data_IF_947933402768
#
_entry.id   IF_947933402768
#
_cell.length_a   1.000
_cell.length_b   1.000
_cell.length_c   1.000
_cell.angle_alpha   90.00
_cell.angle_beta   90.00
_cell.angle_gamma   90.00
#
_symmetry.space_group_name_H-M   'P 1'
#
loop_
_entity.id
_entity.type
_entity.pdbx_description
1 polymer ?
#
# COMPACT_ATOMS: atom_id res chain seq x y z
N UNK A 1 -33.98 1.35 -18.87
CA UNK A 1 -34.23 0.81 -20.38
C UNK A 1 -32.42 1.64 -21.09
N UNK A 2 -31.64 2.55 -20.69
CA UNK A 2 -30.60 2.56 -20.99
C UNK A 2 -30.05 1.34 -20.97
N UNK A 3 -29.58 0.59 -19.63
CA UNK A 3 -28.62 -0.53 -19.87
C UNK A 3 -29.15 -1.81 -20.70
N UNK A 4 -30.17 -1.99 -20.97
CA UNK A 4 -30.78 -3.13 -21.86
C UNK A 4 -30.86 -2.45 -23.74
N UNK A 5 -30.24 -1.14 -24.02
CA UNK A 5 -29.97 -0.19 -25.03
C UNK A 5 -28.55 -0.46 -25.24
N UNK A 6 -27.65 -0.49 -24.11
CA UNK A 6 -26.19 -0.61 -24.38
C UNK A 6 -25.94 -2.39 -24.03
N UNK A 7 -26.85 -3.52 -23.57
CA UNK A 7 -26.94 -4.83 -23.97
C UNK A 7 -27.07 -5.40 -25.16
N UNK A 8 -28.24 -4.56 -26.26
CA UNK A 8 -28.41 -4.96 -27.53
C UNK A 8 -27.06 -4.43 -28.40
N UNK A 9 -27.09 -3.04 -28.39
CA UNK A 9 -25.91 -2.26 -28.74
C UNK A 9 -24.44 -2.36 -28.43
N UNK A 10 -23.76 -2.60 -27.57
CA UNK A 10 -22.49 -2.33 -27.21
C UNK A 10 -21.89 -3.70 -26.68
N UNK A 11 -22.94 -5.03 -26.38
CA UNK A 11 -22.18 -6.17 -26.56
C UNK A 11 -21.77 -6.41 -27.99
N UNK A 12 -22.06 -6.33 -28.81
CA UNK A 12 -21.67 -6.30 -30.50
C UNK A 12 -19.97 -5.47 -30.74
N UNK A 13 -20.30 -4.22 -30.08
CA UNK A 13 -19.36 -3.08 -30.14
C UNK A 13 -17.50 -4.06 -29.01
N UNK A 14 -18.30 -4.18 -28.13
CA UNK A 14 -17.30 -4.67 -27.12
C UNK A 14 -16.60 -6.14 -27.55
N UNK A 15 -17.31 -6.61 -28.23
CA UNK A 15 -16.70 -7.88 -28.78
C UNK A 15 -15.77 -7.93 -29.98
N UNK A 16 -16.61 -7.00 -30.98
CA UNK A 16 -15.60 -5.87 -32.20
C UNK A 16 -14.09 -5.74 -31.67
N UNK A 17 -14.47 -4.53 -30.67
CA UNK A 17 -12.79 -4.05 -29.86
C UNK A 17 -11.96 -4.89 -29.03
N UNK A 18 -12.93 -6.08 -28.74
CA UNK A 18 -12.01 -6.88 -28.25
C UNK A 18 -11.45 -7.87 -29.11
N UNK A 19 -12.04 -8.40 -29.79
CA UNK A 19 -11.86 -9.35 -30.94
C UNK A 19 -10.34 -8.61 -31.68
N UNK A 20 -10.37 -7.62 -32.48
CA UNK A 20 -9.18 -6.60 -33.30
C UNK A 20 -8.18 -6.50 -32.01
N UNK A 21 -8.91 -6.14 -30.87
CA UNK A 21 -7.37 -6.10 -30.02
C UNK A 21 -6.48 -6.97 -29.90
N UNK A 22 -7.26 -8.30 -29.66
CA UNK A 22 -6.71 -9.77 -29.64
C UNK A 22 -6.07 -10.04 -30.75
N UNK A 23 -6.47 -9.35 -32.03
CA UNK A 23 -5.69 -10.00 -33.23
C UNK A 23 -4.74 -9.49 -33.79
N UNK A 24 -4.07 -8.21 -33.20
CA UNK A 24 -3.20 -7.51 -33.03
C UNK A 24 -1.71 -8.37 -32.05
N UNK A 25 -2.40 -9.07 -31.25
CA UNK A 25 -1.30 -10.02 -30.50
C UNK A 25 -0.98 -11.37 -31.10
N UNK A 26 0.57 -11.57 -31.25
CA UNK A 26 0.83 -12.64 -32.20
C UNK A 26 1.38 -13.59 -30.89
N UNK A 27 0.51 -14.00 -30.37
CA UNK A 27 -0.08 -15.55 -29.24
C UNK A 27 -0.81 -16.60 -29.90
N UNK A 28 -1.05 -17.92 -30.09
CA UNK A 28 -1.50 -18.96 -30.56
C UNK A 28 -3.10 -18.32 -29.74
N UNK A 29 -2.57 -18.46 -28.08
CA UNK A 29 -4.40 -18.37 -27.97
C UNK A 29 -5.40 -17.42 -28.26
N UNK A 30 -4.28 -15.67 -28.17
CA UNK A 30 -5.05 -14.56 -28.27
C UNK A 30 -5.36 -14.15 -29.38
N UNK A 31 -4.99 -15.31 -30.84
CA UNK A 31 -5.90 -15.52 -32.29
C UNK A 31 -6.67 -16.58 -32.07
N UNK A 32 -6.57 -17.15 -31.36
CA UNK A 32 -7.93 -18.44 -30.94
C UNK A 32 -8.92 -17.67 -30.48
N UNK A 33 -8.90 -16.60 -28.74
CA UNK A 33 -10.01 -15.83 -28.70
C UNK A 33 -9.97 -14.75 -29.76
N UNK A 34 -9.40 -14.59 -30.82
CA UNK A 34 -10.30 -13.30 -31.31
C UNK A 34 -11.33 -14.03 -32.54
N UNK A 35 -10.95 -15.11 -33.07
CA UNK A 35 -11.75 -16.27 -33.96
C UNK A 35 -12.86 -16.79 -33.12
N UNK A 36 -12.46 -17.03 -31.87
CA UNK A 36 -14.24 -17.17 -31.52
C UNK A 36 -14.97 -15.99 -30.81
N UNK A 37 -14.27 -14.82 -30.73
CA UNK A 37 -15.28 -13.76 -30.36
C UNK A 37 -16.01 -13.34 -31.91
N UNK A 38 -14.90 -13.21 -33.11
CA UNK A 38 -15.81 -12.99 -34.01
C UNK A 38 -16.99 -14.21 -34.69
N UNK A 39 -17.14 -15.23 -34.23
CA UNK A 39 -18.01 -16.53 -34.53
C UNK A 39 -19.03 -16.07 -34.00
N UNK A 40 -18.82 -15.30 -32.07
CA UNK A 40 -19.87 -15.45 -31.48
C UNK A 40 -20.28 -13.72 -31.77
N UNK A 41 -19.94 -12.53 -32.47
CA UNK A 41 -20.52 -11.55 -32.78
C UNK A 41 -21.52 -11.85 -34.20
N UNK A 42 -21.36 -13.06 -34.78
CA UNK A 42 -21.92 -13.34 -36.44
C UNK A 42 -23.13 -14.34 -35.65
N UNK A 43 -23.25 -15.00 -34.40
CA UNK A 43 -24.36 -15.82 -33.92
C UNK A 43 -25.14 -14.35 -33.19
N UNK A 44 -24.53 -13.19 -32.53
CA UNK A 44 -25.53 -12.54 -32.08
C UNK A 44 -25.88 -11.50 -33.09
N UNK A 45 -25.57 -11.44 -34.23
CA UNK A 45 -26.26 -10.75 -35.47
C UNK A 45 -27.30 -11.26 -36.08
N UNK A 46 -26.61 -12.53 -36.12
CA UNK A 46 -28.31 -13.90 -36.34
C UNK A 46 -29.32 -14.09 -35.72
N UNK A 47 -29.23 -13.79 -34.63
CA UNK A 47 -30.31 -13.79 -33.46
C UNK A 47 -30.51 -15.30 -33.45
N UNK A 48 -29.23 -16.18 -33.35
CA UNK A 48 -29.13 -17.45 -33.35
C UNK A 48 -29.03 -17.61 -31.90
N UNK A 49 -28.54 -16.48 -31.10
CA UNK A 49 -28.69 -16.72 -29.13
C UNK A 49 -30.07 -16.59 -28.88
N UNK A 50 -30.86 -16.90 -28.03
CA UNK A 50 -32.35 -16.57 -27.79
C UNK A 50 -31.84 -15.19 -26.62
N UNK A 51 -32.67 -14.21 -27.02
CA UNK A 51 -32.15 -12.98 -25.93
C UNK A 51 -32.61 -12.72 -24.15
N UNK A 52 -33.44 -14.21 -24.72
CA UNK A 52 -33.90 -14.59 -23.05
C UNK A 52 -32.72 -14.99 -21.98
N UNK A 53 -31.55 -15.67 -22.78
CA UNK A 53 -30.33 -16.49 -22.03
C UNK A 53 -29.65 -15.38 -21.78
N UNK A 54 -29.45 -14.85 -23.09
CA UNK A 54 -28.24 -12.80 -22.93
C UNK A 54 -28.68 -11.96 -21.42
N UNK A 55 -30.16 -12.01 -21.56
CA UNK A 55 -30.80 -11.26 -20.47
C UNK A 55 -30.78 -11.87 -19.09
N UNK A 56 -30.38 -13.15 -19.15
CA UNK A 56 -30.30 -13.95 -17.74
C UNK A 56 -29.04 -13.82 -17.11
N UNK A 57 -28.16 -13.87 -18.17
CA UNK A 57 -26.63 -13.92 -18.44
C UNK A 57 -25.96 -12.66 -17.61
N UNK A 58 -26.80 -11.31 -18.49
CA UNK A 58 -26.53 -10.12 -17.73
C UNK A 58 -27.31 -9.82 -16.29
N UNK A 59 -28.41 -10.32 -15.73
CA UNK A 59 -29.24 -10.11 -14.54
C UNK A 59 -28.01 -10.95 -13.68
N UNK A 60 -26.97 -11.85 -13.77
CA UNK A 60 -26.14 -12.90 -12.73
C UNK A 60 -24.84 -12.12 -13.14
N UNK A 61 -24.48 -11.63 -13.86
CA UNK A 61 -23.30 -10.41 -13.94
C UNK A 61 -23.91 -9.31 -13.42
N UNK A 62 -24.99 -8.56 -13.89
CA UNK A 62 -25.09 -7.66 -12.48
C UNK A 62 -25.17 -7.87 -11.12
N UNK A 63 -25.81 -8.81 -10.79
CA UNK A 63 -25.79 -9.48 -9.47
C UNK A 63 -24.44 -9.68 -8.80
N UNK A 64 -23.38 -10.54 -9.45
CA UNK A 64 -22.20 -10.74 -8.96
C UNK A 64 -21.41 -9.49 -9.01
N UNK A 65 -21.33 -8.52 -9.73
CA UNK A 65 -20.78 -7.13 -9.74
C UNK A 65 -20.88 -6.26 -8.43
N UNK A 66 -22.16 -6.44 -8.08
CA UNK A 66 -23.25 -5.71 -6.97
C UNK A 66 -22.54 -6.41 -5.78
N UNK A 67 -22.83 -7.54 -5.30
CA UNK A 67 -21.47 -8.55 -4.58
C UNK A 67 -20.16 -8.39 -4.45
N UNK A 68 -19.42 -8.24 -5.18
CA UNK A 68 -17.88 -7.89 -5.80
C UNK A 68 -17.82 -6.64 -4.53
N UNK A 69 -18.70 -5.68 -5.57
CA UNK A 69 -18.71 -4.33 -4.94
C UNK A 69 -18.98 -4.54 -3.37
N UNK A 70 -20.18 -5.20 -2.44
CA UNK A 70 -20.56 -5.11 -1.29
C UNK A 70 -19.57 -5.76 -0.33
N UNK A 71 -18.73 -6.71 -0.74
CA UNK A 71 -17.69 -7.55 0.00
C UNK A 71 -16.36 -6.46 -0.28
N UNK A 72 -15.82 -5.86 -1.17
CA UNK A 72 -15.02 -4.44 -1.18
C UNK A 72 -14.99 -3.83 -0.24
N UNK A 73 -16.43 -2.88 -0.68
CA UNK A 73 -16.86 -1.88 0.75
C UNK A 73 -17.18 -2.39 2.17
N UNK A 74 -17.50 -3.95 2.38
CA UNK A 74 -17.55 -4.31 3.77
C UNK A 74 -15.71 -4.40 4.59
N UNK A 75 -15.30 -5.20 3.33
CA UNK A 75 -13.65 -4.77 4.00
C UNK A 75 -12.64 -4.12 3.88
N UNK A 76 -13.32 -3.02 3.16
CA UNK A 76 -12.88 -1.61 3.48
C UNK A 76 -13.26 -0.87 4.64
N UNK A 77 -14.79 -1.00 5.34
CA UNK A 77 -15.02 -0.43 5.88
C UNK A 77 -14.40 -1.31 7.73
N UNK A 78 -13.83 -2.32 7.49
CA UNK A 78 -13.17 -3.08 8.70
C UNK A 78 -11.84 -3.04 8.67
N UNK A 79 -11.01 -2.56 7.68
CA UNK A 79 -9.95 -2.13 7.49
C UNK A 79 -9.73 -0.69 8.15
N UNK A 80 -10.88 0.34 7.84
CA UNK A 80 -10.57 1.58 8.21
C UNK A 80 -11.10 1.58 9.73
N UNK A 81 -12.25 0.55 10.37
CA UNK A 81 -12.76 0.47 11.87
C UNK A 81 -11.44 0.04 12.69
N UNK A 82 -11.04 -1.33 12.25
CA UNK A 82 -9.54 -1.51 12.74
C UNK A 82 -9.07 -0.73 13.20
N UNK A 83 -8.14 0.18 11.98
CA UNK A 83 -7.27 1.29 12.39
C UNK A 83 -7.32 2.39 12.98
N UNK A 84 -8.95 2.95 12.94
CA UNK A 84 -9.43 3.76 13.71
C UNK A 84 -9.29 3.49 15.50
N UNK A 85 -9.84 2.30 15.51
CA UNK A 85 -9.67 1.42 17.02
C UNK A 85 -8.03 1.06 17.49
N UNK A 86 -7.11 1.34 16.56
CA UNK A 86 -5.82 1.16 17.21
C UNK A 86 -4.88 2.46 17.03
N UNK A 87 -5.32 3.65 16.36
CA UNK A 87 -5.45 4.99 16.63
C UNK A 87 -5.95 5.35 17.57
N UNK A 88 -7.24 5.23 18.16
CA UNK A 88 -8.07 5.82 19.44
C UNK A 88 -7.33 4.33 20.65
N UNK A 89 -6.66 3.70 20.23
CA UNK A 89 -5.70 3.01 21.25
C UNK A 89 -5.42 3.77 22.49
N UNK A 90 -5.32 3.83 23.31
CA UNK A 90 -4.73 4.90 24.35
C UNK A 90 -3.60 4.03 25.14
N UNK A 91 -2.77 2.91 24.64
CA UNK A 91 -1.84 2.25 25.33
C UNK A 91 -0.73 3.09 25.20
N UNK A 92 -0.32 3.26 27.13
CA UNK A 92 0.31 4.22 26.96
C UNK A 92 1.78 3.83 26.41
N UNK A 93 1.98 2.83 26.53
CA UNK A 93 3.26 2.03 25.65
C UNK A 93 3.27 2.71 23.91
N UNK A 94 2.53 3.06 23.92
CA UNK A 94 2.70 3.45 21.83
C UNK A 94 3.16 5.26 22.26
N UNK A 95 2.37 5.60 22.81
CA UNK A 95 3.01 7.19 23.64
C UNK A 95 4.16 7.37 24.28
N UNK A 96 4.15 6.27 25.01
CA UNK A 96 5.57 6.52 25.82
C UNK A 96 6.99 6.09 25.14
N UNK A 97 7.10 5.43 24.25
CA UNK A 97 8.13 4.78 23.03
C UNK A 97 8.97 5.67 22.79
N UNK A 98 8.08 7.26 21.71
CA UNK A 98 9.03 7.98 21.11
C UNK A 98 10.03 8.51 22.78
N UNK A 99 9.20 9.03 23.65
CA UNK A 99 9.92 10.06 24.58
C UNK A 99 11.02 8.90 25.34
N UNK A 100 10.55 7.56 25.82
CA UNK A 100 11.81 6.94 26.55
C UNK A 100 13.24 6.72 25.33
N UNK A 101 12.76 5.91 24.10
CA UNK A 101 14.19 6.27 22.72
C UNK A 101 14.88 7.74 23.23
N UNK A 102 14.35 8.61 23.26
CA UNK A 102 15.04 10.06 22.77
C UNK A 102 15.51 10.17 24.66
N UNK A 103 15.44 9.57 25.48
CA UNK A 103 15.88 9.45 26.86
C UNK A 103 16.65 8.60 27.45
N UNK A 104 17.18 7.45 26.69
CA UNK A 104 17.76 6.41 26.39
C UNK A 104 19.35 6.83 25.52
N UNK A 105 18.89 7.46 24.41
CA UNK A 105 19.71 7.88 23.58
C UNK A 105 20.59 9.17 24.11
N UNK A 106 20.32 10.08 24.59
CA UNK A 106 20.44 10.90 25.63
C UNK A 106 21.17 10.48 26.69
N UNK A 107 20.95 9.46 27.52
CA UNK A 107 22.25 8.54 28.39
C UNK A 107 23.38 8.02 28.17
N UNK A 108 22.89 7.55 26.73
CA UNK A 108 23.75 6.66 26.74
C UNK A 108 24.97 7.72 26.22
N UNK A 109 24.63 8.95 25.11
CA UNK A 109 25.90 9.82 24.77
C UNK A 109 26.24 10.60 25.24
N UNK A 110 25.64 11.31 26.94
CA UNK A 110 26.11 11.84 28.04
C UNK A 110 27.13 10.76 28.72
N UNK A 111 26.84 9.44 28.29
CA UNK A 111 27.79 8.49 29.43
C UNK A 111 28.97 8.27 28.30
N UNK A 112 28.92 8.64 27.06
CA UNK A 112 29.73 8.35 25.69
C UNK A 112 30.28 9.20 26.16
N UNK A 113 30.27 10.52 26.38
CA UNK A 113 30.85 11.49 26.25
C UNK A 113 31.92 11.84 27.66
N UNK A 114 31.03 11.44 28.72
CA UNK A 114 32.05 11.12 29.91
C UNK A 114 33.38 10.76 30.09
N UNK A 115 32.75 9.14 29.55
CA UNK A 115 33.83 8.06 28.90
C UNK A 115 35.31 8.71 28.49
N UNK A 116 34.80 9.28 26.92
CA UNK A 116 35.82 9.84 26.19
C UNK A 116 36.86 11.15 27.87
N UNK A 117 35.80 11.61 28.08
CA UNK A 117 36.26 12.94 28.66
C UNK A 117 37.41 12.77 29.79
N UNK A 118 36.64 11.11 30.98
CA UNK A 118 37.70 10.47 31.77
C UNK A 118 38.91 10.28 30.95
N UNK A 119 39.05 9.77 29.74
CA UNK A 119 40.21 8.77 29.03
C UNK A 119 40.99 9.77 28.78
N UNK A 120 40.33 10.86 28.24
CA UNK A 120 41.32 12.26 27.83
C UNK A 120 42.12 13.02 29.32
N UNK A 121 41.36 12.91 30.09
CA UNK A 121 42.14 13.43 31.86
C UNK A 121 42.60 12.87 32.68
N UNK A 122 42.62 11.54 32.51
CA UNK A 122 43.29 10.14 33.81
C UNK A 122 43.72 9.24 32.90
N UNK A 123 43.83 8.93 31.51
CA UNK A 123 44.18 8.18 30.09
C UNK A 123 44.61 8.50 29.33
N UNK A 124 45.54 9.26 28.97
CA UNK A 124 45.50 10.28 28.14
C UNK A 124 46.50 9.70 27.07
N UNK A 125 47.33 8.76 27.18
CA UNK A 125 48.23 7.77 26.39
C UNK A 125 47.18 6.88 25.36
N UNK A 126 45.90 6.51 25.99
CA UNK A 126 45.16 5.97 25.46
C UNK A 126 43.86 6.43 24.33
N UNK A 127 43.90 8.36 25.05
CA UNK A 127 42.88 8.80 24.19
C UNK A 127 42.99 8.77 22.51
N UNK A 128 44.15 8.82 21.90
CA UNK A 128 43.83 8.39 20.66
C UNK A 128 43.19 7.21 19.98
N UNK A 129 43.37 6.15 20.73
CA UNK A 129 43.03 4.83 20.52
C UNK A 129 41.09 4.81 20.36
N UNK A 130 40.95 5.59 21.83
CA UNK A 130 39.45 5.66 22.37
C UNK A 130 38.81 6.66 21.13
N UNK A 131 39.57 7.75 20.86
CA UNK A 131 38.49 9.29 19.84
C UNK A 131 39.07 7.81 18.01
N UNK A 132 39.16 7.02 17.91
CA UNK A 132 39.52 6.39 16.71
C UNK A 132 38.11 5.09 16.60
N UNK A 133 38.44 4.29 17.96
CA UNK A 133 36.98 3.85 18.45
C UNK A 133 35.85 4.39 18.22
N UNK A 134 35.84 5.92 18.81
CA UNK A 134 34.55 6.49 18.39
C UNK A 134 34.26 6.70 16.81
N UNK A 135 35.49 6.91 16.10
CA UNK A 135 35.02 6.66 15.08
C UNK A 135 34.24 5.56 14.29
N UNK A 136 34.37 4.46 14.30
CA UNK A 136 33.43 3.18 13.85
C UNK A 136 32.15 3.39 14.86
N UNK A 137 32.22 3.59 15.22
CA UNK A 137 30.77 3.79 16.02
C UNK A 137 29.67 5.09 15.75
N UNK A 138 30.48 6.02 14.72
CA UNK A 138 29.55 7.17 13.90
C UNK A 138 28.23 6.65 12.95
N UNK A 139 28.32 5.22 13.10
CA UNK A 139 26.99 4.58 12.02
C UNK A 139 26.17 4.44 12.78
N UNK A 140 26.34 3.86 13.87
CA UNK A 140 25.03 3.51 14.36
C UNK A 140 24.61 4.52 15.34
N UNK A 141 25.53 5.57 15.58
CA UNK A 141 24.47 6.95 15.74
C UNK A 141 23.65 7.57 14.91
N UNK A 142 24.80 7.75 13.61
CA UNK A 142 23.53 8.39 12.52
C UNK A 142 22.70 7.57 12.30
N UNK A 143 22.45 6.77 12.39
CA UNK A 143 21.44 5.65 12.89
C UNK A 143 20.09 6.04 13.43
N UNK A 144 20.68 6.13 14.49
CA UNK A 144 20.05 6.73 16.18
C UNK A 144 19.61 7.85 15.82
N UNK A 145 20.32 8.57 15.77
CA UNK A 145 19.76 10.29 15.73
C UNK A 145 18.89 10.51 14.64
N UNK A 146 18.74 9.83 13.20
CA UNK A 146 18.06 9.63 12.79
C UNK A 146 16.81 9.56 12.43
N UNK A 147 16.56 8.43 13.65
CA UNK A 147 15.73 8.20 13.83
C UNK A 147 14.70 9.12 15.14
N UNK A 148 15.42 9.52 16.05
CA UNK A 148 15.37 11.28 16.73
C UNK A 148 14.94 12.33 16.02
N UNK A 149 15.57 12.62 14.91
CA UNK A 149 15.54 13.84 14.37
C UNK A 149 13.54 13.04 13.46
N UNK A 150 13.48 12.14 12.99
CA UNK A 150 12.00 11.92 12.25
C UNK A 150 11.32 12.07 13.49
N UNK A 151 11.28 11.54 14.59
CA UNK A 151 10.38 11.68 16.14
C UNK A 151 10.04 13.21 16.36
N UNK A 152 11.06 14.17 16.51
CA UNK A 152 11.12 15.29 16.86
C UNK A 152 10.35 15.97 15.97
N UNK A 153 10.98 15.70 14.47
CA UNK A 153 9.62 16.44 13.20
C UNK A 153 8.27 16.48 13.50
N UNK A 154 7.77 14.72 13.79
CA UNK A 154 6.62 14.54 13.79
C UNK A 154 5.69 14.93 15.13
N UNK A 155 6.72 14.92 16.74
CA UNK A 155 5.88 15.53 17.49
C UNK A 155 5.50 17.14 17.59
N UNK A 156 6.82 18.07 16.82
CA UNK A 156 6.71 19.62 16.52
C UNK A 156 5.64 19.67 15.55
N UNK A 157 5.44 18.66 14.20
CA UNK A 157 4.01 19.28 13.51
C UNK A 157 2.34 18.84 14.29
N UNK A 158 3.05 17.43 15.10
CA UNK A 158 1.66 17.38 16.04
C UNK A 158 1.03 18.60 16.69
N UNK A 159 2.17 19.04 17.47
CA UNK A 159 1.54 20.15 17.89
C UNK A 159 1.13 21.72 17.57
N UNK A 160 1.86 21.51 15.92
CA UNK A 160 1.59 22.55 15.45
C UNK A 160 -0.37 22.68 14.55
N UNK A 161 -0.36 21.14 14.52
CA UNK A 161 -1.81 21.08 14.44
C UNK A 161 -2.81 20.99 15.44
N UNK A 162 -2.28 21.23 16.51
CA UNK A 162 -3.37 21.08 17.83
C UNK A 162 -3.52 19.52 18.45
N UNK A 163 -2.98 18.72 17.85
CA UNK A 163 -3.12 17.24 18.67
C UNK A 163 -2.03 16.91 19.60
#
# INVERSE_FOLDING_TARGET
MLSALFAKIGLPVLVSVLSDSLKKVRHPAAQGAAAALETLETSLQNHEIPTEQIEEANRHAEKMAEMAWQEQAATLSEVNQSLRAEVASEDPYVRRMRPTFGYLMALTWAAQMLAIAYVMVFRTAESNLVIEAMGSLSMIWTVGLSVLGIYVYKRSEDKRLGL
#
